data_IF_943067373894
#
_entry.id   IF_943067373894
#
_cell.length_a   1.000
_cell.length_b   1.000
_cell.length_c   1.000
_cell.angle_alpha   90.00
_cell.angle_beta   90.00
_cell.angle_gamma   90.00
#
_symmetry.space_group_name_H-M   'P 1'
#
loop_
_entity.id
_entity.type
_entity.pdbx_description
1 polymer ?
#
# COMPACT_ATOMS: atom_id res chain seq x y z
N UNK A 1 7.40 -7.39 15.99
CA UNK A 1 8.59 -8.26 15.93
C UNK A 1 9.61 -7.20 15.99
N UNK A 2 9.76 -5.90 15.84
CA UNK A 2 11.08 -4.94 16.53
C UNK A 2 10.96 -5.34 18.16
N UNK A 3 10.00 -5.88 18.88
CA UNK A 3 9.98 -5.45 20.53
C UNK A 3 9.76 -7.07 20.74
N UNK A 4 11.01 -8.26 20.27
CA UNK A 4 10.84 -9.64 20.66
C UNK A 4 9.83 -10.97 20.01
N UNK A 5 9.02 -10.30 19.12
CA UNK A 5 8.63 -11.69 18.93
C UNK A 5 9.45 -12.17 17.79
N UNK A 6 9.06 -13.70 17.57
CA UNK A 6 10.12 -14.46 16.69
C UNK A 6 9.07 -15.05 15.74
N UNK A 7 9.08 -14.06 14.58
CA UNK A 7 9.00 -14.79 13.63
C UNK A 7 10.17 -14.96 12.46
N UNK A 8 9.89 -16.22 12.07
CA UNK A 8 11.28 -16.87 11.10
C UNK A 8 11.58 -16.12 9.57
N UNK A 9 10.10 -15.37 9.30
CA UNK A 9 9.64 -14.74 8.02
C UNK A 9 8.94 -13.45 8.01
N UNK A 10 9.10 -12.46 7.72
CA UNK A 10 8.41 -11.37 7.57
C UNK A 10 7.74 -11.14 5.67
N UNK A 11 6.16 -10.58 5.98
CA UNK A 11 6.05 -10.63 4.58
C UNK A 11 4.95 -9.19 4.93
N UNK A 12 5.87 -7.89 4.79
CA UNK A 12 5.25 -6.43 4.95
C UNK A 12 5.31 -6.09 4.32
N UNK A 13 3.85 -4.42 4.27
CA UNK A 13 3.68 -3.69 3.29
C UNK A 13 4.54 -3.08 2.46
N UNK A 14 5.86 -2.53 2.81
CA UNK A 14 6.69 -1.84 2.32
C UNK A 14 7.92 -2.36 3.36
N UNK A 15 9.28 -1.89 2.00
CA UNK A 15 10.55 -2.09 2.42
C UNK A 15 11.56 -1.85 3.40
N UNK A 16 10.73 0.14 3.61
CA UNK A 16 11.29 0.40 5.27
C UNK A 16 11.10 0.28 6.74
N UNK A 17 10.06 -0.93 6.40
CA UNK A 17 9.35 -1.90 7.88
C UNK A 17 9.94 -2.79 8.11
N UNK A 18 11.02 -3.41 6.73
CA UNK A 18 11.79 -4.35 7.07
C UNK A 18 13.59 -4.23 7.45
N UNK A 19 13.95 -3.26 6.80
CA UNK A 19 14.96 -2.23 6.90
C UNK A 19 14.75 -1.55 8.58
N UNK A 20 13.85 -1.07 9.11
CA UNK A 20 14.18 -0.81 10.68
C UNK A 20 13.96 -2.37 11.57
N UNK A 21 13.87 -3.58 10.76
CA UNK A 21 14.17 -4.81 11.87
C UNK A 21 15.28 -5.11 11.16
N UNK A 22 15.79 -4.80 10.48
CA UNK A 22 17.81 -5.08 9.55
C UNK A 22 18.73 -4.45 10.45
N UNK A 23 18.21 -2.29 10.55
CA UNK A 23 18.69 -1.50 11.33
C UNK A 23 19.21 -2.10 12.80
N UNK A 24 18.01 -3.28 13.28
CA UNK A 24 18.06 -3.33 15.01
C UNK A 24 19.07 -4.61 15.15
N UNK A 25 19.51 -5.18 13.77
CA UNK A 25 20.41 -6.15 13.96
C UNK A 25 19.81 -7.63 13.45
N UNK A 26 18.50 -7.64 13.63
CA UNK A 26 17.62 -9.17 13.53
C UNK A 26 17.71 -9.85 12.37
N UNK A 27 17.96 -9.19 10.91
CA UNK A 27 17.57 -9.07 9.60
C UNK A 27 19.08 -8.30 8.74
N UNK A 28 19.66 -8.70 8.00
CA UNK A 28 21.19 -8.41 7.73
C UNK A 28 20.21 -7.04 6.21
N UNK A 29 21.49 -6.17 6.54
CA UNK A 29 21.14 -4.56 5.67
C UNK A 29 21.27 -4.79 4.19
N UNK A 30 21.86 -6.06 3.56
CA UNK A 30 21.40 -6.31 2.43
C UNK A 30 20.38 -7.06 1.90
N UNK A 31 19.54 -7.61 2.78
CA UNK A 31 18.43 -8.07 2.73
C UNK A 31 17.72 -8.23 1.60
N UNK A 32 17.22 -6.56 0.89
CA UNK A 32 16.45 -6.93 0.05
C UNK A 32 16.68 -6.87 -1.85
N UNK A 33 18.55 -7.60 -1.60
CA UNK A 33 18.78 -8.10 -2.90
C UNK A 33 18.97 -9.73 -2.82
N UNK A 34 18.43 -10.46 -1.75
CA UNK A 34 18.26 -11.91 -1.60
C UNK A 34 17.40 -12.19 -2.49
N UNK A 35 16.17 -11.94 -2.84
CA UNK A 35 15.60 -12.21 -3.76
C UNK A 35 15.05 -11.28 -4.75
N UNK A 36 14.21 -11.83 -5.63
CA UNK A 36 14.54 -10.94 -7.25
C UNK A 36 13.20 -9.93 -6.42
N UNK A 37 13.14 -8.79 -8.06
CA UNK A 37 12.05 -7.93 -8.04
C UNK A 37 12.26 -7.26 -6.33
N UNK A 38 13.19 -6.96 -6.02
CA UNK A 38 12.98 -5.93 -4.79
C UNK A 38 12.94 -6.84 -3.15
N UNK A 39 13.06 -7.95 -3.83
CA UNK A 39 12.34 -8.60 -2.87
C UNK A 39 10.92 -8.52 -2.49
N UNK A 40 10.04 -8.43 -3.77
CA UNK A 40 8.41 -8.13 -3.60
C UNK A 40 7.95 -9.01 -4.84
N UNK A 41 7.70 -10.22 -4.46
CA UNK A 41 7.13 -11.55 -5.55
C UNK A 41 5.74 -10.87 -5.93
N UNK A 42 5.21 -10.01 -5.65
CA UNK A 42 3.91 -9.29 -6.65
C UNK A 42 3.68 -7.84 -6.07
N UNK A 43 3.15 -6.96 -6.58
CA UNK A 43 2.96 -5.76 -6.48
C UNK A 43 1.43 -5.69 -6.48
N UNK A 44 0.88 -4.36 -5.63
CA UNK A 44 -0.37 -3.54 -6.41
C UNK A 44 -0.11 -2.24 -6.36
N UNK A 45 -1.58 -1.91 -6.36
CA UNK A 45 -1.26 -0.03 -6.41
C UNK A 45 -2.82 0.12 -5.46
N UNK A 46 -2.94 1.96 -5.59
CA UNK A 46 -3.61 2.27 -4.89
C UNK A 46 -4.89 2.47 -5.72
N UNK A 47 -6.08 2.35 -5.41
CA UNK A 47 -7.35 3.13 -6.22
C UNK A 47 -9.03 2.90 -5.40
N UNK A 48 -9.55 3.95 -5.84
CA UNK A 48 -11.01 4.16 -4.62
C UNK A 48 -11.64 3.12 -4.88
N UNK A 49 -12.33 3.16 -3.70
CA UNK A 49 -13.95 1.94 -3.64
C UNK A 49 -14.76 3.08 -3.05
N UNK A 50 -16.05 2.67 -3.75
CA UNK A 50 -16.96 3.92 -3.65
C UNK A 50 -18.14 3.17 -3.62
N UNK A 51 -19.20 4.15 -3.10
CA UNK A 51 -20.86 2.90 -3.06
C UNK A 51 -21.40 2.70 -4.81
N UNK A 52 -21.89 1.66 -5.11
CA UNK A 52 -23.07 1.59 -5.90
C UNK A 52 -23.43 2.93 -6.53
N UNK A 53 -23.22 3.08 -7.76
CA UNK A 53 -23.62 4.14 -8.50
C UNK A 53 -22.82 5.26 -8.26
N UNK A 54 -21.77 5.75 -7.62
CA UNK A 54 -20.99 6.86 -7.60
C UNK A 54 -21.52 8.42 -7.25
N UNK A 55 -22.40 8.08 -5.97
CA UNK A 55 -23.45 9.38 -5.80
C UNK A 55 -22.35 10.56 -5.54
N UNK A 56 -21.57 10.61 -5.24
CA UNK A 56 -20.16 11.60 -5.20
C UNK A 56 -19.48 11.96 -6.47
N UNK A 57 -19.37 11.28 -7.77
CA UNK A 57 -18.93 11.83 -8.83
C UNK A 57 -17.60 11.56 -8.78
N UNK A 58 -16.83 10.40 -7.85
CA UNK A 58 -15.59 10.44 -7.40
C UNK A 58 -14.80 9.92 -9.07
N UNK A 59 -13.84 10.42 -9.81
CA UNK A 59 -13.38 10.03 -10.89
C UNK A 59 -11.74 10.41 -10.51
N UNK A 60 -11.12 11.41 -10.18
CA UNK A 60 -9.71 11.27 -9.83
C UNK A 60 -9.49 11.68 -8.54
N UNK A 61 -8.30 11.62 -7.98
CA UNK A 61 -7.27 12.31 -6.70
C UNK A 61 -8.34 13.98 -6.15
N UNK A 62 -8.02 14.79 -7.35
CA UNK A 62 -8.85 15.83 -7.14
C UNK A 62 -10.41 16.31 -6.74
N UNK A 63 -11.08 15.03 -6.74
CA UNK A 63 -12.41 14.81 -6.22
C UNK A 63 -12.65 14.37 -4.89
N UNK A 64 -11.23 14.15 -4.01
CA UNK A 64 -11.58 13.33 -2.76
C UNK A 64 -10.98 14.97 -1.62
N UNK A 65 -10.96 16.21 -2.54
CA UNK A 65 -10.64 17.15 -1.41
C UNK A 65 -11.90 18.21 -1.72
N UNK A 66 -13.13 17.65 -2.11
CA UNK A 66 -13.94 18.51 -2.60
C UNK A 66 -15.01 18.65 -0.90
N UNK A 67 -15.54 19.80 -1.20
CA UNK A 67 -16.30 19.97 0.22
C UNK A 67 -17.43 18.42 0.41
N UNK A 68 -17.84 18.33 1.48
CA UNK A 68 -19.09 17.21 1.89
C UNK A 68 -18.29 15.71 1.23
N UNK A 69 -17.31 15.65 0.61
CA UNK A 69 -17.00 14.54 0.49
C UNK A 69 -16.10 13.58 2.01
N UNK A 70 -16.58 12.67 2.27
CA UNK A 70 -16.04 11.66 3.21
C UNK A 70 -15.23 10.56 2.98
N UNK A 71 -14.15 10.65 3.02
CA UNK A 71 -12.54 9.83 3.33
C UNK A 71 -12.30 9.23 3.86
N UNK A 72 -12.45 7.42 3.48
CA UNK A 72 -11.87 6.76 4.25
C UNK A 72 -10.47 6.78 3.73
N UNK A 73 -9.70 6.30 5.07
CA UNK A 73 -7.95 5.86 4.71
C UNK A 73 -7.28 5.57 6.14
N UNK A 74 -6.55 4.63 6.25
CA UNK A 74 -5.74 4.23 7.81
C UNK A 74 -4.41 5.48 7.76
N UNK A 75 -4.40 4.85 9.01
CA UNK A 75 -3.10 5.87 9.42
C UNK A 75 -1.92 5.84 9.28
N UNK A 76 -1.57 7.22 8.77
CA UNK A 76 0.28 5.82 8.39
C UNK A 76 1.53 6.35 9.23
N UNK A 77 0.95 6.20 10.92
CA UNK A 77 1.72 6.43 11.79
C UNK A 77 1.88 4.53 12.00
N UNK A 78 1.00 3.55 11.92
CA UNK A 78 0.80 2.51 12.08
C UNK A 78 0.36 1.46 11.24
N UNK A 79 0.01 2.24 9.53
CA UNK A 79 -0.29 1.27 8.52
C UNK A 79 0.35 1.34 7.57
N UNK A 80 0.99 0.24 6.67
CA UNK A 80 2.04 0.66 5.49
C UNK A 80 0.82 0.97 4.41
N UNK A 81 -0.11 0.48 4.09
CA UNK A 81 -1.33 0.85 2.92
C UNK A 81 -1.28 2.42 3.28
N UNK A 82 -1.47 2.91 4.29
CA UNK A 82 -1.78 4.33 4.84
C UNK A 82 -1.03 4.99 4.15
N UNK A 83 0.66 4.73 4.44
CA UNK A 83 1.83 5.32 3.96
C UNK A 83 1.75 5.15 2.05
N UNK A 84 1.32 4.16 1.46
CA UNK A 84 1.09 4.20 0.20
C UNK A 84 -0.09 5.09 -0.26
N UNK A 85 -0.80 5.29 0.51
CA UNK A 85 -2.25 6.14 0.27
C UNK A 85 -2.16 7.49 -0.05
N UNK A 86 -0.83 7.56 0.76
CA UNK A 86 -0.20 9.21 1.28
C UNK A 86 0.42 9.63 0.03
N UNK A 87 1.53 8.42 -0.02
CA UNK A 87 2.48 8.98 -1.48
C UNK A 87 1.80 8.96 -2.62
N UNK A 88 0.99 8.33 -3.10
CA UNK A 88 -0.14 8.01 -4.45
C UNK A 88 -0.77 9.84 -4.51
N UNK A 89 -1.07 10.24 -3.12
CA UNK A 89 -2.10 11.41 -2.86
C UNK A 89 -0.81 12.37 -3.33
N UNK A 90 0.17 12.29 -3.16
CA UNK A 90 1.39 13.20 -2.92
C UNK A 90 1.83 13.31 -4.27
N UNK A 91 2.36 12.02 -4.79
CA UNK A 91 2.73 12.18 -6.23
C UNK A 91 1.64 12.68 -7.25
N UNK A 92 0.79 12.31 -7.08
CA UNK A 92 -0.44 12.82 -8.16
C UNK A 92 -0.26 14.44 -7.73
N UNK A 93 -0.34 15.08 -6.49
CA UNK A 93 -0.23 16.60 -6.39
C UNK A 93 0.72 17.22 -7.02
N UNK A 94 2.33 16.61 -6.91
CA UNK A 94 3.47 16.95 -7.33
C UNK A 94 3.40 17.49 -9.40
N UNK A 95 2.62 16.12 -9.68
CA UNK A 95 2.65 15.78 -10.99
C UNK A 95 1.81 17.31 -11.78
N UNK A 96 0.51 17.42 -11.02
CA UNK A 96 -0.29 18.13 -11.18
C UNK A 96 0.21 19.77 -11.24
N UNK A 97 0.95 20.12 -10.32
CA UNK A 97 1.75 21.11 -9.87
C UNK A 97 2.93 21.90 -10.20
N UNK A 98 3.76 20.70 -10.92
CA UNK A 98 4.64 21.08 -11.94
C UNK A 98 6.03 20.77 -10.99
N UNK A 99 5.93 19.93 -10.00
CA UNK A 99 6.78 19.64 -8.59
C UNK A 99 6.43 20.45 -7.69
N UNK A 100 5.96 21.42 -7.87
CA UNK A 100 5.78 22.43 -6.30
C UNK A 100 4.96 21.54 -4.84
N UNK A 101 6.22 21.42 -4.18
CA UNK A 101 5.96 20.72 -2.62
C UNK A 101 5.00 20.73 -2.02
N UNK A 102 4.98 22.93 -1.91
CA UNK A 102 4.16 23.55 -1.15
C UNK A 102 2.40 23.22 -1.50
N UNK A 103 2.39 22.91 -2.87
CA UNK A 103 1.46 22.57 -3.46
C UNK A 103 0.60 21.28 -2.99
N UNK A 104 1.74 20.47 -3.00
CA UNK A 104 1.76 19.01 -2.86
C UNK A 104 1.33 18.99 -1.10
N UNK A 105 1.71 19.60 -0.81
CA UNK A 105 1.52 19.95 1.10
C UNK A 105 -0.33 20.39 1.32
N UNK A 106 -0.38 20.85 0.57
CA UNK A 106 -1.74 21.77 0.85
C UNK A 106 -3.27 20.81 -0.24
N UNK A 107 -2.23 20.22 -1.54
CA UNK A 107 -3.15 18.96 -1.61
C UNK A 107 -3.51 17.90 -0.56
N UNK A 108 -2.66 17.59 -0.07
CA UNK A 108 -2.86 16.54 0.83
C UNK A 108 -3.42 16.91 2.48
N UNK A 109 -3.17 18.33 2.65
CA UNK A 109 -3.60 18.49 3.68
C UNK A 109 -5.40 18.75 3.97
N UNK A 110 -5.59 19.47 2.22
CA UNK A 110 -7.15 19.12 2.32
C UNK A 110 -7.97 18.30 2.20
N UNK A 111 -7.25 16.54 1.50
CA UNK A 111 -7.16 15.26 1.67
C UNK A 111 -7.47 15.02 2.72
N UNK A 112 -6.78 15.16 4.26
CA UNK A 112 -6.96 14.98 5.10
C UNK A 112 -7.86 15.34 5.86
N UNK A 113 -8.41 16.59 5.66
CA UNK A 113 -9.87 17.79 6.36
C UNK A 113 -10.86 16.68 6.27
N UNK A 114 -11.10 15.83 4.95
CA UNK A 114 -12.20 15.47 4.82
C UNK A 114 -12.46 13.71 4.88
N UNK A 115 -10.60 13.62 5.72
CA UNK A 115 -10.86 12.31 6.14
C UNK A 115 -11.56 12.01 7.71
N UNK A 116 -12.58 11.01 8.02
CA UNK A 116 -13.62 11.03 8.76
C UNK A 116 -12.83 10.04 10.03
N UNK A 117 -12.50 9.05 9.46
CA UNK A 117 -11.57 7.87 10.38
C UNK A 117 -10.60 7.33 9.83
N UNK A 118 -9.35 7.58 10.86
CA UNK A 118 -8.14 6.62 10.44
C UNK A 118 -7.72 5.60 11.33
N UNK A 119 -8.22 4.24 11.02
CA UNK A 119 -8.17 3.06 11.10
C UNK A 119 -6.39 2.45 11.48
N UNK A 120 -6.28 1.95 12.08
CA UNK A 120 -5.11 1.38 12.55
C UNK A 120 -4.03 0.50 11.49
N UNK A 121 -4.69 -0.14 11.26
CA UNK A 121 -4.74 -0.70 9.72
C UNK A 121 -5.74 -0.97 8.34
N UNK A 122 -5.16 -1.26 6.92
CA UNK A 122 -6.00 -1.12 6.19
C UNK A 122 -7.68 -1.79 5.93
N UNK A 123 -7.11 -3.40 6.55
CA UNK A 123 -8.42 -3.98 6.66
C UNK A 123 -9.32 -3.29 7.84
N UNK A 124 -8.65 -2.73 8.86
CA UNK A 124 -10.27 -2.19 9.45
C UNK A 124 -10.78 -0.96 9.29
N UNK A 125 -10.01 -0.18 8.21
CA UNK A 125 -10.39 1.01 6.92
C UNK A 125 -11.66 0.34 6.14
N UNK A 126 -10.59 -0.95 5.58
CA UNK A 126 -11.90 -1.18 4.83
C UNK A 126 -13.47 -2.06 5.42
N UNK A 127 -13.46 -2.12 6.51
CA UNK A 127 -14.86 -2.92 7.87
C UNK A 127 -15.55 -1.66 7.97
N UNK A 128 -14.46 -0.75 8.23
CA UNK A 128 -14.92 0.86 8.55
C UNK A 128 -16.00 1.52 7.47
N UNK A 129 -15.37 1.43 6.10
CA UNK A 129 -16.43 1.59 4.76
C UNK A 129 -17.10 0.35 4.36
N UNK A 130 -17.36 -0.81 4.40
CA UNK A 130 -17.47 -2.03 4.07
C UNK A 130 -18.69 -1.98 4.64
N UNK A 131 -18.27 -2.25 6.11
CA UNK A 131 -19.11 -3.26 6.91
C UNK A 131 -20.06 -2.12 7.59
N UNK A 132 -19.30 -1.04 8.05
CA UNK A 132 -20.26 0.11 8.86
C UNK A 132 -20.68 1.12 8.02
N UNK A 133 -20.39 1.17 7.01
CA UNK A 133 -21.13 1.97 6.12
C UNK A 133 -20.47 3.50 6.60
N UNK A 134 -19.36 3.54 6.96
CA UNK A 134 -18.68 5.44 6.91
C UNK A 134 -18.02 5.65 6.08
N UNK A 135 -18.04 6.99 5.45
CA UNK A 135 -17.66 7.62 4.26
C UNK A 135 -18.41 7.27 2.96
N UNK A 136 -17.70 8.18 2.12
CA UNK A 136 -18.23 8.11 0.98
C UNK A 136 -16.74 7.26 -0.86
N UNK A 137 -15.92 7.00 0.05
CA UNK A 137 -14.85 6.55 -0.45
C UNK A 137 -13.44 6.04 0.15
N UNK A 138 -13.43 5.14 -0.06
CA UNK A 138 -11.96 4.73 0.61
C UNK A 138 -10.77 4.45 -0.34
N UNK A 139 -9.86 4.80 -0.09
CA UNK A 139 -8.50 4.97 -0.82
C UNK A 139 -7.96 3.57 0.09
N UNK A 140 -7.97 2.62 -0.80
CA UNK A 140 -7.98 1.17 -0.65
C UNK A 140 -6.48 0.85 -1.59
N UNK A 141 -5.94 -0.29 -1.18
CA UNK A 141 -5.54 -1.46 -1.65
C UNK A 141 -6.05 -1.66 -2.92
N UNK A 142 -5.37 -1.69 -4.27
CA UNK A 142 -6.49 -2.47 -5.16
C UNK A 142 -6.91 -4.40 -4.72
N UNK A 143 -6.21 -5.19 -4.50
CA UNK A 143 -6.42 -6.41 -3.92
C UNK A 143 -7.82 -6.19 -2.52
N UNK A 144 -8.00 -5.16 -1.82
CA UNK A 144 -8.92 -5.04 -1.15
C UNK A 144 -10.13 -4.87 -1.22
N UNK A 145 -9.98 -4.00 -2.61
CA UNK A 145 -10.83 -3.48 -3.41
C UNK A 145 -11.64 -4.24 -4.37
N UNK A 146 -10.61 -5.54 -5.07
CA UNK A 146 -11.19 -6.35 -5.68
C UNK A 146 -12.18 -7.09 -4.89
N UNK A 147 -11.33 -7.52 -3.59
CA UNK A 147 -12.04 -8.51 -2.52
C UNK A 147 -13.36 -8.29 -2.33
N UNK A 148 -13.59 -7.03 -1.61
CA UNK A 148 -14.78 -5.98 -1.56
C UNK A 148 -15.88 -6.17 -2.36
N UNK A 149 -15.50 -5.87 -3.56
CA UNK A 149 -16.36 -6.23 -4.92
C UNK A 149 -16.81 -7.41 -5.27
N UNK A 150 -15.81 -8.63 -5.42
CA UNK A 150 -16.38 -9.56 -5.49
C UNK A 150 -16.75 -10.51 -4.04
N UNK A 151 -16.64 -10.48 -3.51
CA UNK A 151 -16.38 -10.93 -2.30
C UNK A 151 -17.39 -10.69 -0.68
N UNK A 152 -17.45 -9.83 -0.93
CA UNK A 152 -18.17 -8.79 0.53
C UNK A 152 -19.54 -8.01 -0.08
N UNK A 153 -19.45 -7.34 -0.97
CA UNK A 153 -20.43 -6.72 -1.39
C UNK A 153 -20.59 -6.60 -2.89
N UNK A 154 -20.91 -8.04 -3.40
CA UNK A 154 -21.34 -7.93 -4.92
C UNK A 154 -22.63 -6.78 -5.32
N UNK A 155 -22.60 -6.00 -6.13
CA UNK A 155 -23.67 -4.98 -6.53
C UNK A 155 -23.62 -3.92 -5.23
N UNK A 156 -22.80 -3.81 -4.44
CA UNK A 156 -22.77 -2.59 -3.09
C UNK A 156 -21.99 -1.71 -3.70
N UNK A 157 -20.53 -2.00 -4.41
CA UNK A 157 -19.12 -1.16 -4.40
C UNK A 157 -18.84 -0.76 -6.06
N UNK A 158 -18.53 -0.38 -5.92
CA UNK A 158 -17.84 0.11 -7.37
C UNK A 158 -16.01 0.73 -7.39
N UNK A 159 -15.17 -0.08 -8.30
CA UNK A 159 -13.73 0.76 -8.13
C UNK A 159 -13.63 1.77 -8.89
N UNK A 160 -13.45 2.61 -8.55
CA UNK A 160 -12.33 3.87 -9.27
C UNK A 160 -11.02 3.91 -9.59
N UNK A 161 -10.80 3.70 -10.63
CA UNK A 161 -9.24 3.74 -10.99
C UNK A 161 -8.97 5.05 -11.33
N UNK A 162 -8.35 5.82 -10.22
CA UNK A 162 -7.77 7.36 -10.65
C UNK A 162 -7.00 7.28 -11.97
N UNK A 163 -6.67 8.11 -12.56
CA UNK A 163 -5.60 8.83 -13.66
C UNK A 163 -4.23 8.33 -13.54
N UNK A 164 -3.88 8.10 -11.90
CA UNK A 164 -2.53 8.03 -11.85
C UNK A 164 -2.67 7.54 -10.48
N UNK A 165 -1.68 6.15 -10.12
CA UNK A 165 -1.20 5.85 -8.57
C UNK A 165 0.56 5.75 -8.46
N UNK A 166 0.52 4.61 -7.55
CA UNK A 166 2.32 4.69 -7.09
C UNK A 166 2.11 3.01 -7.14
N UNK A 167 3.04 2.59 -7.67
CA UNK A 167 3.44 1.16 -7.44
C UNK A 167 3.96 0.10 -6.24
N UNK A 168 2.86 -0.05 -5.56
CA UNK A 168 3.24 -0.75 -4.12
C UNK A 168 3.92 -2.02 -4.33
N UNK A 169 4.93 -2.16 -3.75
CA UNK A 169 5.79 -3.04 -3.40
C UNK A 169 5.95 -3.85 -2.23
N UNK A 170 4.75 -4.55 -2.00
CA UNK A 170 4.87 -5.27 -0.48
C UNK A 170 6.54 -6.29 -0.45
N UNK A 171 7.15 -6.13 0.91
CA UNK A 171 8.49 -6.87 0.61
C UNK A 171 8.56 -7.96 1.45
N UNK A 172 8.89 -8.91 0.97
CA UNK A 172 9.50 -9.89 2.41
C UNK A 172 11.14 -10.24 2.51
N UNK A 173 11.19 -10.73 3.53
CA UNK A 173 12.31 -11.61 3.92
C UNK A 173 12.68 -12.35 5.16
N UNK A 174 13.38 -13.60 5.36
CA UNK A 174 13.84 -13.99 6.45
C UNK A 174 14.38 -13.18 7.52
N UNK A 175 14.28 -13.28 8.63
CA UNK A 175 14.55 -13.12 9.85
C UNK A 175 15.84 -13.78 10.20
N UNK A 176 16.70 -13.61 9.87
CA UNK A 176 18.49 -14.01 10.11
C UNK A 176 18.36 -14.73 11.81
N UNK A 177 18.60 -13.74 12.62
CA UNK A 177 18.53 -14.19 13.82
C UNK A 177 17.52 -14.97 14.32
N UNK A 178 16.46 -15.09 14.01
CA UNK A 178 15.54 -16.22 14.50
C UNK A 178 15.65 -17.44 14.02
N UNK A 179 15.76 -17.72 13.03
CA UNK A 179 15.86 -19.09 11.76
C UNK A 179 17.29 -19.57 12.22
N UNK A 180 18.32 -18.83 12.18
CA UNK A 180 19.75 -19.57 12.55
C UNK A 180 19.47 -19.73 14.45
N UNK A 181 18.66 -19.30 15.17
CA UNK A 181 18.23 -19.83 16.70
C UNK A 181 17.28 -20.99 16.60
N UNK A 182 16.76 -21.07 15.19
CA UNK A 182 15.52 -21.90 15.17
C UNK A 182 16.00 -23.28 14.77
N UNK A 183 16.86 -23.02 13.71
CA UNK A 183 17.53 -23.91 12.88
C UNK A 183 16.28 -24.08 11.34
N UNK A 184 15.39 -23.06 11.13
CA UNK A 184 14.55 -23.30 10.18
C UNK A 184 15.02 -22.67 9.02
N UNK A 185 16.30 -22.04 8.83
CA UNK A 185 16.42 -21.18 7.75
C UNK A 185 16.37 -22.09 5.92
N UNK A 186 16.45 -23.43 6.15
CA UNK A 186 16.37 -23.88 4.76
C UNK A 186 15.16 -23.68 4.29
N UNK A 187 13.37 -24.27 5.51
CA UNK A 187 12.61 -23.85 5.15
C UNK A 187 12.09 -22.64 4.83
N UNK A 188 12.42 -21.37 6.20
CA UNK A 188 11.95 -20.13 5.31
C UNK A 188 12.16 -19.67 4.14
N UNK A 189 13.96 -19.69 3.67
CA UNK A 189 14.10 -19.78 1.95
C UNK A 189 13.31 -20.51 1.29
N UNK A 190 13.32 -21.68 1.44
CA UNK A 190 12.58 -22.08 0.65
C UNK A 190 10.86 -21.96 0.36
N UNK A 191 10.54 -21.35 1.63
CA UNK A 191 8.87 -20.65 1.50
C UNK A 191 8.91 -19.09 0.97
N UNK A 192 10.17 -18.53 1.16
CA UNK A 192 9.86 -17.18 0.36
C UNK A 192 10.06 -17.26 -0.84
N UNK A 193 11.55 -18.23 -1.35
CA UNK A 193 11.10 -18.49 -2.72
C UNK A 193 9.95 -19.06 -3.62
N UNK A 194 8.98 -19.81 -2.83
CA UNK A 194 7.97 -20.18 -3.60
C UNK A 194 6.75 -19.93 -3.93
N UNK A 195 7.24 -18.24 -3.16
CA UNK A 195 5.76 -17.10 -3.48
C UNK A 195 6.34 -16.44 -5.02
N UNK A 196 7.66 -16.67 -6.07
CA UNK A 196 7.66 -16.90 -7.33
C UNK A 196 7.45 -17.94 -8.31
N UNK A 197 7.29 -19.01 -7.53
CA UNK A 197 6.96 -20.75 -8.01
C UNK A 197 5.87 -19.73 -9.13
N UNK A 198 5.45 -20.83 -10.58
CA UNK A 198 4.28 -20.40 -10.86
C UNK A 198 2.73 -20.36 -10.22
N UNK A 199 3.31 -21.52 -9.36
CA UNK A 199 1.95 -21.91 -8.43
C UNK A 199 1.36 -20.80 -7.36
N UNK A 200 2.32 -19.98 -6.92
CA UNK A 200 3.01 -19.03 -5.67
C UNK A 200 2.60 -17.42 -6.56
N UNK A 201 2.81 -17.81 -7.87
CA UNK A 201 1.84 -16.17 -8.66
C UNK A 201 0.61 -16.43 -8.98
N UNK A 202 0.25 -17.94 -9.42
CA UNK A 202 -0.85 -17.90 -9.56
C UNK A 202 -2.07 -18.00 -8.55
N UNK A 203 -1.65 -18.21 -7.08
CA UNK A 203 -2.26 -17.92 -6.05
C UNK A 203 -2.30 -16.46 -5.54
N UNK A 204 -1.59 -15.08 -5.61
CA UNK A 204 -0.99 -13.94 -5.46
C UNK A 204 -2.67 -13.56 -6.37
N UNK A 205 -2.39 -13.86 -7.62
CA UNK A 205 -3.63 -13.60 -9.05
C UNK A 205 -4.69 -13.25 -8.51
N UNK A 206 -5.35 -15.14 -8.42
CA UNK A 206 -6.47 -15.73 -7.76
C UNK A 206 -6.69 -14.71 -6.09
N UNK A 207 -5.83 -13.60 -5.24
CA UNK A 207 -6.15 -13.29 -4.07
C UNK A 207 -5.73 -11.56 -4.43
N UNK A 208 -6.40 -11.34 -5.74
CA UNK A 208 -6.38 -9.88 -6.45
C UNK A 208 -5.05 -9.45 -6.19
N UNK A 209 -3.67 -9.73 -6.25
CA UNK A 209 -2.23 -9.42 -5.89
C UNK A 209 -1.79 -9.41 -7.48
N UNK A 210 -1.01 -8.29 -7.87
CA UNK A 210 -0.52 -8.23 -9.22
C UNK A 210 0.80 -8.91 -9.32
N UNK A 211 0.87 -10.44 -9.90
CA UNK A 211 1.85 -10.68 -10.31
C UNK A 211 3.11 -10.68 -10.89
N UNK A 212 3.60 -11.09 -10.91
CA UNK A 212 5.57 -10.62 -11.21
C UNK A 212 5.64 -11.14 -12.32
N UNK A 213 5.00 -13.14 -12.79
CA UNK A 213 5.06 -13.75 -13.69
C UNK A 213 4.34 -13.28 -15.04
N UNK A 214 5.02 -13.50 -15.68
CA UNK A 214 4.42 -12.17 -17.43
C UNK A 214 3.26 -13.60 -17.85
N UNK A 215 3.30 -14.92 -17.92
CA UNK A 215 2.47 -15.31 -18.03
C UNK A 215 1.22 -15.56 -17.20
N UNK A 216 1.59 -15.26 -15.84
CA UNK A 216 0.17 -15.18 -14.62
C UNK A 216 -0.15 -14.10 -15.01
N UNK A 217 0.66 -12.98 -15.40
CA UNK A 217 -0.16 -11.66 -15.27
C UNK A 217 -0.81 -11.53 -16.48
N UNK A 218 -0.18 -11.92 -17.52
CA UNK A 218 -1.27 -12.51 -19.04
C UNK A 218 -2.78 -12.59 -18.91
N UNK A 219 -2.65 -14.12 -18.48
CA UNK A 219 -3.78 -14.75 -17.85
C UNK A 219 -4.85 -13.98 -17.21
N UNK A 220 -4.59 -13.08 -15.73
CA UNK A 220 -5.49 -12.10 -15.13
C UNK A 220 -5.08 -11.08 -15.25
N UNK A 221 -5.20 -10.70 -16.89
CA UNK A 221 -4.84 -9.22 -16.93
C UNK A 221 -6.33 -8.23 -17.18
N UNK A 222 -7.14 -9.33 -17.08
CA UNK A 222 -8.76 -8.46 -16.89
C UNK A 222 -8.76 -8.17 -15.46
N UNK A 223 -8.46 -8.83 -15.04
CA UNK A 223 -8.88 -9.02 -13.40
C UNK A 223 -8.23 -7.49 -12.99
N UNK A 224 -7.40 -7.12 -13.18
CA UNK A 224 -6.51 -5.67 -12.90
C UNK A 224 -6.53 -3.81 -13.83
N UNK A 225 -7.54 -3.34 -13.21
CA UNK A 225 -7.27 -2.11 -14.00
C UNK A 225 -6.15 -1.79 -14.60
N UNK A 226 -6.11 -0.76 -15.66
CA UNK A 226 -4.81 -0.25 -16.48
C UNK A 226 -4.68 0.94 -15.70
N UNK A 227 -3.90 1.31 -14.99
CA UNK A 227 -3.59 3.05 -15.18
C UNK A 227 -1.94 3.31 -15.01
N UNK A 228 -1.57 4.20 -14.81
CA UNK A 228 -0.34 4.89 -14.90
C UNK A 228 0.40 4.88 -13.43
N UNK A 229 1.59 4.01 -13.45
CA UNK A 229 1.45 4.03 -11.91
C UNK A 229 3.60 4.29 -11.97
N UNK A 230 3.83 5.38 -10.88
CA UNK A 230 4.80 5.88 -10.51
C UNK A 230 5.71 5.20 -9.57
N UNK A 231 6.77 5.02 -9.77
CA UNK A 231 7.46 4.38 -8.47
C UNK A 231 7.96 5.31 -6.88
N UNK A 232 7.95 4.32 -6.03
CA UNK A 232 8.92 4.85 -4.53
C UNK A 232 9.98 5.76 -5.31
N UNK A 233 10.92 5.69 -6.18
CA UNK A 233 11.90 5.76 -6.24
C UNK A 233 12.42 6.96 -7.51
N UNK A 234 11.64 6.88 -8.00
CA UNK A 234 11.48 8.13 -9.40
C UNK A 234 10.68 9.24 -8.43
N UNK A 235 10.11 9.82 -7.82
CA UNK A 235 8.77 10.64 -7.17
C UNK A 235 9.50 10.78 -6.08
N UNK A 236 9.94 9.66 -5.10
CA UNK A 236 10.74 10.15 -3.50
C UNK A 236 11.95 10.15 -3.77
N UNK A 237 12.76 9.55 -4.26
CA UNK A 237 14.32 9.30 -4.24
C UNK A 237 14.21 7.77 -2.79
N UNK A 238 13.08 6.85 -3.16
CA UNK A 238 13.17 5.45 -2.30
C UNK A 238 12.81 5.96 -0.35
N UNK A 239 12.17 4.86 -0.19
CA UNK A 239 11.58 3.80 1.15
C UNK A 239 12.50 5.26 2.18
N UNK A 240 13.61 5.36 2.17
CA UNK A 240 14.08 6.03 3.98
C UNK A 240 14.28 7.91 3.31
N UNK A 241 14.38 8.24 2.41
CA UNK A 241 13.81 9.56 2.10
C UNK A 241 12.26 9.96 2.61
N UNK A 242 11.35 9.10 1.69
CA UNK A 242 10.19 9.20 1.77
C UNK A 242 9.60 9.49 3.63
N UNK A 243 9.78 8.48 4.19
CA UNK A 243 9.57 7.97 5.57
C UNK A 243 10.32 9.19 6.54
N UNK A 244 11.47 9.35 6.58
CA UNK A 244 12.19 10.54 6.78
C UNK A 244 11.30 11.96 6.96
N UNK A 245 11.27 11.86 5.55
CA UNK A 245 10.89 13.34 5.55
C UNK A 245 8.88 13.14 5.66
N UNK A 246 8.55 12.64 5.40
CA UNK A 246 6.83 12.59 5.09
C UNK A 246 5.99 12.32 6.98
N UNK A 247 6.73 11.24 7.08
CA UNK A 247 5.99 9.71 8.57
C UNK A 247 6.88 9.75 9.77
N UNK A 248 8.33 10.46 9.95
CA UNK A 248 8.55 10.74 11.12
C UNK A 248 7.83 11.51 11.75
N UNK A 249 8.61 11.33 13.27
CA UNK A 249 7.84 12.99 14.44
C UNK A 249 8.21 13.96 13.48
N UNK A 250 7.66 15.18 13.21
CA UNK A 250 7.10 16.11 12.99
C UNK A 250 7.82 15.80 11.27
N UNK A 251 7.57 15.34 11.14
CA UNK A 251 7.52 15.17 9.18
C UNK A 251 6.15 15.43 8.66
N UNK A 252 5.87 15.53 6.89
CA UNK A 252 5.07 16.48 6.78
C UNK A 252 3.55 15.85 7.14
N UNK A 253 3.65 14.52 7.67
CA UNK A 253 2.38 14.20 7.94
C UNK A 253 1.38 14.95 9.00
N UNK A 254 2.45 14.66 10.65
CA UNK A 254 2.18 15.67 11.48
C UNK A 254 1.66 17.00 11.32
N UNK A 255 2.73 17.63 10.63
CA UNK A 255 2.54 19.23 10.14
C UNK A 255 0.81 19.47 9.47
N UNK A 256 0.29 18.74 9.18
CA UNK A 256 -0.61 18.72 7.90
C UNK A 256 -1.85 18.57 9.24
N UNK A 257 -1.86 17.49 10.11
CA UNK A 257 -2.58 17.29 11.14
C UNK A 257 -2.57 17.97 12.21
N UNK A 258 -1.59 18.86 12.38
CA UNK A 258 -1.75 19.84 13.47
C UNK A 258 -2.84 21.20 13.02
N UNK A 259 -3.46 20.89 13.86
CA UNK A 259 -5.30 22.15 14.13
C UNK A 259 -4.15 23.40 14.65
#
# INVERSE_FOLDING_TARGET
MINGIEADVVTLALAYDVDAIAERGRIDKNWLKRLPDNSAPYTSTIVFLVRKGNPKQIHDWNDLIKPGVSVITPNPKSSGGARWNYLAAWGYALHQNNGDQAKAQEFVKALFKNVEVLDSGARGATNTFVERGIGDVLIAWENEALLATNELGKDKFEIVTPSESILAEPTVSVVDKVVDKKGTRQVAEAYLKYLYSPEGQEIAAKNFYRPRDPEIAKKYANEFPKLKLFTIDDVFGGWTKAQKEHFSNGGTFDQINQR
#
